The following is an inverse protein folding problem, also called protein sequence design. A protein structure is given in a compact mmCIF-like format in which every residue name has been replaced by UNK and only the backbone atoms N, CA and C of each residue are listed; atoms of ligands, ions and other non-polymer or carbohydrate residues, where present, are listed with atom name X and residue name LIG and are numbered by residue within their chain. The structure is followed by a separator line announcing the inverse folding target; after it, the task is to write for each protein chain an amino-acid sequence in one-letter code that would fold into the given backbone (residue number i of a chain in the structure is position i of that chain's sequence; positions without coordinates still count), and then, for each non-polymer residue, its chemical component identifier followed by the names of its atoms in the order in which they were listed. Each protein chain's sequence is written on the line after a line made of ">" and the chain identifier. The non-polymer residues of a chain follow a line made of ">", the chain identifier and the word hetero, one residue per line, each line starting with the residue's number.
data_IF_372573371986
#
_entry.id   IF_372573371986
#
_cell.length_a   1.000
_cell.length_b   1.000
_cell.length_c   1.000
_cell.angle_alpha   90.00
_cell.angle_beta   90.00
_cell.angle_gamma   90.00
#
_symmetry.space_group_name_H-M   'P 1'
#
loop_
_entity.id
_entity.type
_entity.pdbx_description
1 polymer ?
#
# COMPACT_ATOMS: atom_id res chain seq x y z
N UNK A 1 14.67 15.74 7.85
CA UNK A 1 14.08 14.69 8.12
C UNK A 1 14.37 13.94 6.87
N UNK A 2 14.42 12.29 7.03
CA UNK A 2 14.45 11.32 6.29
C UNK A 2 13.16 11.32 5.58
N UNK A 3 13.56 11.02 4.38
CA UNK A 3 12.19 10.49 3.23
C UNK A 3 12.34 9.25 3.07
N UNK A 4 11.41 8.18 2.99
CA UNK A 4 11.63 6.91 2.45
C UNK A 4 10.87 7.11 1.11
N UNK A 5 11.63 6.11 0.27
CA UNK A 5 11.41 5.98 -1.14
C UNK A 5 10.92 4.60 -1.49
N UNK A 6 9.40 4.39 -2.05
CA UNK A 6 9.32 3.06 -2.33
C UNK A 6 8.95 2.90 -3.89
N UNK A 7 9.55 2.37 -4.71
CA UNK A 7 9.82 2.15 -6.25
C UNK A 7 8.17 1.10 -6.45
N UNK A 8 7.39 1.33 -7.25
CA UNK A 8 5.98 0.40 -7.35
C UNK A 8 6.31 0.44 -9.04
N UNK A 9 7.12 0.34 -9.87
CA UNK A 9 7.21 0.02 -11.17
C UNK A 9 7.06 -1.43 -11.44
N UNK A 10 7.18 -1.93 -10.89
CA UNK A 10 7.12 -3.41 -11.11
C UNK A 10 5.82 -3.99 -10.62
N UNK A 11 5.35 -3.41 -9.75
CA UNK A 11 3.60 -3.78 -9.32
C UNK A 11 2.54 -2.98 -9.95
N UNK A 12 2.63 -1.57 -9.88
CA UNK A 12 1.65 -0.64 -10.04
C UNK A 12 1.94 -0.36 -11.54
N UNK A 13 2.72 -0.08 -11.69
CA UNK A 13 3.53 0.95 -12.88
C UNK A 13 3.46 -0.80 -14.15
N UNK A 14 3.54 -1.83 -13.88
CA UNK A 14 3.74 -3.08 -14.80
C UNK A 14 1.65 -3.18 -15.15
N UNK A 15 0.50 -2.35 -14.43
CA UNK A 15 -0.35 -2.42 -14.63
C UNK A 15 -0.85 -1.68 -15.59
N UNK A 16 0.09 -0.69 -16.42
CA UNK A 16 -0.26 0.06 -17.40
C UNK A 16 -0.41 -0.68 -18.67
N UNK A 17 -1.34 -0.29 -19.65
CA UNK A 17 -1.60 -1.06 -20.75
C UNK A 17 -0.32 -0.87 -21.84
N UNK A 18 -0.16 -2.46 -22.01
CA UNK A 18 1.14 -2.21 -22.96
C UNK A 18 2.45 -2.89 -22.38
N UNK A 19 2.77 -3.14 -21.14
CA UNK A 19 3.53 -3.32 -19.80
C UNK A 19 3.48 -4.73 -20.12
N UNK A 20 4.36 -5.18 -20.38
CA UNK A 20 4.69 -7.20 -19.92
C UNK A 20 6.40 -7.16 -19.46
N UNK A 21 6.14 -8.07 -18.00
CA UNK A 21 7.65 -8.01 -17.68
C UNK A 21 7.47 -9.74 -17.28
N UNK A 22 9.08 -9.85 -18.32
CA UNK A 22 9.70 -11.15 -17.88
C UNK A 22 9.75 -11.11 -16.18
N UNK A 23 10.28 -12.84 -15.69
CA UNK A 23 10.91 -12.79 -14.67
C UNK A 23 12.21 -11.81 -14.38
N UNK A 24 13.15 -11.95 -15.83
CA UNK A 24 14.01 -12.10 -15.93
C UNK A 24 14.50 -10.67 -15.94
N UNK A 25 13.14 -9.62 -16.27
CA UNK A 25 13.15 -8.09 -16.48
C UNK A 25 13.09 -7.39 -15.18
N UNK A 26 12.16 -8.25 -14.28
CA UNK A 26 11.58 -7.61 -12.71
C UNK A 26 13.38 -7.73 -12.11
N UNK A 27 13.78 -9.08 -12.61
CA UNK A 27 14.82 -9.24 -11.34
C UNK A 27 15.85 -8.39 -12.00
N UNK A 28 15.89 -7.99 -13.26
CA UNK A 28 16.87 -6.76 -13.72
C UNK A 28 17.07 -5.46 -13.03
N UNK A 29 15.65 -5.36 -12.96
CA UNK A 29 15.13 -3.96 -12.61
C UNK A 29 15.38 -3.80 -10.54
N UNK A 30 15.21 -4.96 -10.51
CA UNK A 30 15.48 -4.85 -8.88
C UNK A 30 16.82 -4.99 -8.69
N UNK A 31 18.14 -5.49 -9.35
CA UNK A 31 18.70 -5.25 -9.24
C UNK A 31 19.36 -3.44 -9.79
N UNK A 32 18.96 -2.72 -10.41
CA UNK A 32 19.01 -1.34 -10.47
C UNK A 32 18.65 -0.49 -9.62
N UNK A 33 17.47 -1.24 -9.22
CA UNK A 33 16.69 -0.52 -8.11
C UNK A 33 17.45 -0.09 -6.47
N UNK A 34 17.97 -1.53 -6.25
CA UNK A 34 19.02 -2.02 -5.06
C UNK A 34 20.26 -0.63 -5.76
N UNK A 35 20.70 -0.98 -6.31
CA UNK A 35 22.24 -0.49 -6.76
C UNK A 35 21.89 1.44 -6.72
N UNK A 36 20.67 2.13 -6.96
CA UNK A 36 20.51 3.39 -7.17
C UNK A 36 19.96 3.32 -5.65
N UNK A 37 19.85 2.35 -5.11
CA UNK A 37 19.49 2.84 -3.12
C UNK A 37 18.20 3.24 -2.71
N UNK A 38 17.47 2.44 -3.47
CA UNK A 38 15.66 2.75 -2.99
C UNK A 38 15.67 2.09 -2.24
N UNK A 39 15.00 3.15 -1.14
CA UNK A 39 14.90 2.73 0.33
C UNK A 39 14.01 1.10 0.15
N UNK A 40 12.90 1.25 -1.00
CA UNK A 40 11.69 -0.13 -0.78
C UNK A 40 11.33 -0.44 -2.47
N UNK A 41 11.21 -1.93 -2.86
CA UNK A 41 11.00 -2.13 -3.87
C UNK A 41 9.75 -2.72 -3.92
N UNK A 42 8.17 -2.82 -4.76
CA UNK A 42 7.68 -3.13 -4.66
C UNK A 42 7.19 -4.34 -5.41
N UNK A 43 7.98 -5.62 -5.83
CA UNK A 43 8.35 -6.33 -6.46
C UNK A 43 7.01 -6.56 -7.34
N UNK A 44 5.95 -7.09 -6.97
CA UNK A 44 4.84 -7.67 -7.34
C UNK A 44 3.42 -8.31 -6.30
N UNK A 45 2.14 -8.91 -7.30
CA UNK A 45 1.46 -9.87 -6.05
C UNK A 45 1.69 -11.21 -6.75
N UNK A 46 1.70 -12.00 -5.03
CA UNK A 46 2.21 -13.20 -5.52
C UNK A 46 0.42 -13.90 -5.85
N UNK A 47 -0.68 -13.45 -5.34
CA UNK A 47 -1.28 -14.24 -5.93
C UNK A 47 -2.11 -14.10 -7.23
N UNK A 48 -2.08 -12.83 -7.62
CA UNK A 48 -2.34 -12.31 -8.88
C UNK A 48 -1.42 -12.78 -10.19
N UNK A 49 -0.43 -13.52 -10.54
CA UNK A 49 0.21 -14.18 -11.21
C UNK A 49 0.90 -15.41 -10.75
N UNK A 50 1.27 -16.08 -11.58
CA UNK A 50 2.48 -17.14 -11.42
C UNK A 50 4.08 -16.62 -10.84
N UNK A 51 4.15 -15.37 -12.06
CA UNK A 51 5.53 -14.97 -12.26
C UNK A 51 6.05 -14.08 -10.51
N UNK A 52 4.92 -13.67 -10.72
CA UNK A 52 5.29 -12.78 -9.53
C UNK A 52 5.03 -13.69 -7.82
N UNK A 53 4.33 -14.89 -7.80
CA UNK A 53 4.54 -15.89 -6.76
C UNK A 53 5.75 -16.82 -6.87
N UNK A 54 6.44 -17.28 -8.23
CA UNK A 54 7.72 -17.18 -8.46
C UNK A 54 9.32 -16.82 -7.66
N UNK A 55 8.28 -15.21 -7.79
CA UNK A 55 9.38 -14.27 -7.62
C UNK A 55 9.84 -13.92 -6.65
N UNK A 56 8.37 -14.31 -5.51
CA UNK A 56 8.53 -13.44 -4.53
C UNK A 56 8.70 -14.68 -3.25
N UNK A 57 7.82 -15.80 -3.51
CA UNK A 57 7.83 -16.84 -2.64
C UNK A 57 8.71 -17.90 -3.15
N UNK A 58 9.30 -18.37 -4.18
CA UNK A 58 9.67 -19.48 -4.64
C UNK A 58 11.69 -18.89 -4.85
N UNK A 59 11.45 -17.98 -5.81
CA UNK A 59 13.32 -17.41 -6.25
C UNK A 59 13.79 -16.88 -4.86
N UNK A 60 14.92 -16.65 -4.71
CA UNK A 60 15.75 -16.17 -3.59
C UNK A 60 16.24 -14.69 -4.07
N UNK A 61 15.29 -13.73 -4.51
CA UNK A 61 16.09 -12.37 -4.94
C UNK A 61 16.76 -11.55 -4.29
N UNK A 62 17.83 -11.57 -3.89
CA UNK A 62 18.57 -10.87 -2.78
C UNK A 62 18.75 -9.12 -3.16
N UNK A 63 18.43 -8.48 -2.26
CA UNK A 63 18.96 -7.13 -2.31
C UNK A 63 19.74 -6.46 -1.30
N UNK A 64 21.24 -6.02 -1.25
CA UNK A 64 21.63 -5.16 -0.44
C UNK A 64 21.00 -3.82 0.14
N UNK A 65 20.71 -3.04 -0.46
CA UNK A 65 20.89 -1.53 -0.26
C UNK A 65 19.20 -1.44 0.06
N UNK A 66 18.08 -1.95 -0.58
CA UNK A 66 16.62 -2.38 -0.87
C UNK A 66 16.10 -3.02 0.21
N UNK A 67 15.10 -2.85 0.60
CA UNK A 67 14.14 -4.12 1.01
C UNK A 67 13.09 -4.33 -0.12
N UNK A 68 12.42 -5.52 -0.29
CA UNK A 68 11.65 -6.10 -0.87
C UNK A 68 10.49 -6.13 -0.48
N UNK A 69 9.00 -5.44 -0.97
CA UNK A 69 8.13 -5.54 -0.62
C UNK A 69 6.85 -6.44 -1.66
N UNK A 70 6.16 -7.62 -1.21
CA UNK A 70 4.91 -7.92 -1.50
C UNK A 70 3.98 -7.24 -1.43
N UNK A 71 3.04 -7.25 -2.35
CA UNK A 71 1.45 -6.34 -2.19
C UNK A 71 0.31 -7.49 -2.26
N UNK A 72 -0.54 -7.07 -1.55
CA UNK A 72 -2.06 -7.82 -1.88
C UNK A 72 -3.01 -7.20 -0.96
N UNK A 73 -4.32 -7.74 -1.41
CA UNK A 73 -5.34 -7.15 -0.83
C UNK A 73 -5.88 -7.80 0.83
N UNK A 74 -6.76 -6.70 1.81
CA UNK A 74 -7.14 -7.52 2.70
C UNK A 74 -7.88 -8.91 2.25
N UNK A 75 -8.24 -9.42 3.35
CA UNK A 75 -9.42 -10.53 3.43
C UNK A 75 -10.28 -10.61 2.21
N UNK A 76 -10.58 -11.67 1.79
CA UNK A 76 -12.21 -11.66 0.83
C UNK A 76 -13.36 -11.43 1.62
N UNK A 77 -14.20 -10.99 1.61
CA UNK A 77 -15.49 -10.62 2.78
C UNK A 77 -16.11 -12.05 3.40
N UNK A 78 -16.01 -13.24 2.54
CA UNK A 78 -16.27 -14.70 3.29
C UNK A 78 -15.04 -15.57 3.43
N UNK A 79 -14.53 -14.90 3.45
CA UNK A 79 -13.08 -15.97 4.19
C UNK A 79 -12.70 -15.29 5.70
N UNK A 80 -12.09 -16.36 6.24
CA UNK A 80 -11.47 -15.79 7.55
C UNK A 80 -9.76 -15.68 7.17
N UNK A 81 -9.17 -15.79 7.78
CA UNK A 81 -7.92 -14.87 7.88
C UNK A 81 -6.75 -16.34 6.95
N UNK A 82 -6.94 -17.38 7.95
CA UNK A 82 -6.35 -18.50 7.79
C UNK A 82 -6.96 -19.54 6.68
N UNK A 83 -8.14 -19.10 6.17
CA UNK A 83 -8.43 -19.62 4.92
C UNK A 83 -8.09 -18.55 3.69
N UNK A 84 -7.88 -17.50 4.02
CA UNK A 84 -8.03 -16.73 2.54
C UNK A 84 -6.33 -17.14 1.94
N UNK A 85 -6.32 -17.78 0.62
CA UNK A 85 -5.13 -17.86 0.13
C UNK A 85 -4.64 -16.88 -0.80
N UNK A 86 -4.63 -15.56 -0.62
CA UNK A 86 -4.10 -14.51 -1.37
C UNK A 86 -3.10 -13.93 0.46
N UNK A 87 -4.06 -14.21 1.24
CA UNK A 87 -3.59 -13.23 2.65
C UNK A 87 -2.48 -14.71 3.09
N UNK A 88 -2.82 -15.66 3.17
CA UNK A 88 -1.41 -16.85 3.29
C UNK A 88 -0.65 -17.19 2.07
N UNK A 89 -0.53 -16.75 0.89
CA UNK A 89 0.62 -16.27 -0.11
C UNK A 89 1.51 -15.05 0.31
N UNK A 90 0.70 -14.01 0.63
CA UNK A 90 1.37 -12.80 0.87
C UNK A 90 2.24 -13.16 2.03
N UNK A 91 1.07 -14.00 3.53
CA UNK A 91 2.56 -14.30 4.63
C UNK A 91 3.65 -15.45 4.44
N UNK A 92 3.91 -16.37 2.87
CA UNK A 92 4.67 -17.17 2.73
C UNK A 92 5.74 -16.61 1.70
N UNK A 93 5.20 -15.21 1.41
CA UNK A 93 6.61 -14.53 0.42
C UNK A 93 7.66 -14.62 1.27
N UNK A 94 9.08 -14.47 0.71
CA UNK A 94 9.91 -14.50 1.38
C UNK A 94 10.62 -12.81 1.53
N UNK A 95 9.14 -11.78 1.25
CA UNK A 95 9.65 -10.57 1.84
C UNK A 95 9.18 -10.39 3.41
N UNK A 96 10.09 -9.35 3.89
CA UNK A 96 9.82 -9.15 5.31
C UNK A 96 8.71 -7.64 5.36
N UNK A 97 8.63 -7.16 4.16
CA UNK A 97 7.96 -6.16 4.34
C UNK A 97 6.44 -6.77 3.43
N UNK A 98 5.57 -5.83 3.39
CA UNK A 98 4.10 -6.60 2.58
C UNK A 98 3.32 -5.16 2.72
N UNK A 99 2.91 -4.66 1.82
CA UNK A 99 2.09 -3.87 1.28
C UNK A 99 0.08 -4.37 1.37
N UNK A 100 -0.17 -4.20 2.11
CA UNK A 100 -1.85 -4.60 2.23
C UNK A 100 -2.82 -2.81 2.03
N UNK A 101 -3.49 -3.27 0.66
CA UNK A 101 -4.77 -2.40 0.39
C UNK A 101 -5.51 -2.61 1.02
N UNK A 102 -6.81 -1.60 1.28
CA UNK A 102 -7.54 -1.80 1.80
C UNK A 102 -8.39 -0.67 1.54
N UNK A 103 -10.07 -0.59 1.46
CA UNK A 103 -10.67 0.81 0.94
C UNK A 103 -10.96 1.16 1.96
N UNK A 104 -10.95 2.73 2.06
CA UNK A 104 -10.88 3.93 3.05
C UNK A 104 -12.43 5.08 2.50
N UNK A 105 -13.04 4.63 1.66
CA UNK A 105 -14.09 5.12 1.57
C UNK A 105 -15.49 4.40 1.73
N UNK A 106 -16.37 5.17 2.30
CA UNK A 106 -17.68 4.31 2.85
C UNK A 106 -18.38 3.50 1.47
N UNK A 107 -18.53 4.48 0.09
CA UNK A 107 -18.78 3.79 -0.89
C UNK A 107 -18.13 2.76 -1.62
N UNK A 108 -16.79 2.76 -1.75
CA UNK A 108 -15.74 1.66 -2.40
C UNK A 108 -16.51 0.38 -1.48
N UNK A 109 -16.27 0.66 0.20
CA UNK A 109 -17.06 -0.57 0.36
C UNK A 109 -18.17 -1.23 0.21
N UNK A 110 -19.29 -0.08 0.48
CA UNK A 110 -20.61 -0.91 -0.21
C UNK A 110 -20.72 -1.68 -1.19
N UNK A 111 -20.29 -0.62 -2.49
CA UNK A 111 -20.49 -0.80 -3.91
C UNK A 111 -19.72 -1.89 -4.51
N UNK A 112 -18.26 -1.60 -4.17
CA UNK A 112 -17.39 -2.35 -4.71
C UNK A 112 -17.21 -3.63 -3.93
N UNK A 113 -16.84 -3.91 -2.50
CA UNK A 113 -16.53 -5.04 -1.52
C UNK A 113 -17.85 -5.50 -0.94
N UNK A 114 -19.31 -5.07 -1.49
CA UNK A 114 -20.36 -5.24 -0.95
C UNK A 114 -20.17 -5.41 0.62
N UNK A 115 -19.66 -5.02 0.91
CA UNK A 115 -19.86 -5.19 2.54
C UNK A 115 -20.04 -3.56 3.38
N UNK A 116 -20.38 -3.72 4.74
CA UNK A 116 -20.45 -2.73 5.47
C UNK A 116 -19.39 -1.88 6.22
N UNK A 117 -19.48 -0.36 5.97
CA UNK A 117 -18.24 0.10 6.75
C UNK A 117 -17.46 -0.45 7.92
N UNK A 118 -18.57 -1.05 8.59
CA UNK A 118 -17.97 -2.31 10.30
C UNK A 118 -17.06 -3.05 9.53
N UNK A 119 -17.70 -3.72 8.58
CA UNK A 119 -17.16 -5.25 8.11
C UNK A 119 -15.81 -5.33 7.14
N UNK A 120 -15.45 -3.95 6.89
CA UNK A 120 -14.61 -3.32 5.95
C UNK A 120 -13.50 -3.18 7.25
N UNK A 121 -13.63 -2.48 8.25
CA UNK A 121 -12.22 -2.00 9.10
C UNK A 121 -12.47 -3.17 9.78
N UNK A 122 -13.10 -4.65 10.16
CA UNK A 122 -12.99 -5.62 10.25
C UNK A 122 -11.60 -6.56 9.58
N UNK A 123 -12.00 -6.56 8.56
CA UNK A 123 -10.99 -7.19 7.23
C UNK A 123 -9.56 -6.27 7.20
N UNK A 124 -10.19 -5.34 7.54
CA UNK A 124 -8.61 -4.51 7.43
C UNK A 124 -7.65 -4.74 8.92
N UNK A 125 -8.53 -5.17 9.93
CA UNK A 125 -8.05 -5.15 11.52
C UNK A 125 -7.59 -6.65 11.60
N UNK A 126 -8.34 -7.64 10.97
CA UNK A 126 -7.91 -8.91 10.79
C UNK A 126 -6.56 -9.58 10.16
N UNK A 127 -7.02 -8.90 8.65
CA UNK A 127 -5.51 -9.17 7.50
C UNK A 127 -4.72 -8.68 8.01
N UNK A 128 -4.06 -6.74 8.37
CA UNK A 128 -2.50 -6.92 8.90
C UNK A 128 -2.20 -7.86 10.47
N UNK A 129 -3.52 -7.81 11.03
CA UNK A 129 -3.18 -8.70 12.55
C UNK A 129 -2.73 -10.27 12.02
N UNK A 130 -3.24 -10.91 11.11
CA UNK A 130 -2.96 -12.40 10.98
C UNK A 130 -1.67 -12.07 10.03
N UNK A 131 -1.12 -11.01 9.11
CA UNK A 131 0.43 -10.66 9.02
C UNK A 131 1.23 -10.56 9.97
N UNK A 132 0.97 -9.21 10.87
CA UNK A 132 1.20 -9.17 11.87
C UNK A 132 2.41 -10.19 12.56
N UNK A 133 1.53 -11.05 12.95
CA UNK A 133 1.25 -12.46 13.92
C UNK A 133 2.39 -13.09 13.42
N UNK A 134 2.56 -12.99 11.90
CA UNK A 134 3.67 -14.05 11.26
C UNK A 134 4.89 -13.44 10.72
N UNK A 135 4.88 -12.52 11.78
CA UNK A 135 6.18 -11.63 11.53
C UNK A 135 6.83 -10.64 10.26
N UNK A 136 5.05 -10.37 9.90
CA UNK A 136 6.17 -9.22 8.30
C UNK A 136 5.43 -8.12 9.09
N UNK A 137 6.62 -7.16 8.65
CA UNK A 137 5.83 -5.88 8.67
C UNK A 137 4.91 -5.26 7.88
N UNK A 138 3.92 -4.55 7.91
CA UNK A 138 3.18 -3.99 7.37
C UNK A 138 2.91 -2.86 6.80
N UNK A 139 2.69 -2.56 5.80
CA UNK A 139 2.73 -1.26 5.59
C UNK A 139 0.81 -1.31 4.67
N UNK A 140 0.16 -0.17 5.40
CA UNK A 140 -1.58 -0.22 5.08
C UNK A 140 -1.43 1.00 3.86
N UNK A 141 -2.02 0.76 2.95
CA UNK A 141 -2.15 1.63 1.66
C UNK A 141 -3.85 1.85 1.48
N UNK A 142 -4.32 2.82 2.08
CA UNK A 142 -5.52 3.50 2.25
C UNK A 142 -6.19 3.83 1.24
N UNK A 143 -6.92 2.84 0.22
CA UNK A 143 -6.68 2.94 -1.06
C UNK A 143 -8.51 3.81 -1.10
N UNK A 144 -8.42 4.98 -2.24
CA UNK A 144 -9.42 6.21 -1.95
C UNK A 144 -9.81 6.90 -1.09
N UNK A 145 -8.25 6.77 -0.15
CA UNK A 145 -8.52 7.81 1.12
C UNK A 145 -8.75 8.95 1.02
N UNK A 146 -8.35 10.27 -0.17
CA UNK A 146 -8.58 11.43 -0.27
C UNK A 146 -10.16 11.69 -0.29
N UNK A 147 -10.81 10.61 -1.21
CA UNK A 147 -12.28 10.93 -2.12
C UNK A 147 -12.97 10.02 -0.81
N UNK A 148 -12.45 9.10 0.09
CA UNK A 148 -12.61 8.91 1.63
C UNK A 148 -13.53 9.84 2.10
N UNK A 149 -11.83 10.72 2.46
CA UNK A 149 -12.00 11.80 3.21
C UNK A 149 -12.99 12.79 2.88
N UNK A 150 -13.09 12.95 2.01
CA UNK A 150 -13.86 14.10 1.42
C UNK A 150 -15.11 13.68 1.29
N UNK A 151 -15.87 12.33 1.46
CA UNK A 151 -17.44 11.73 1.91
C UNK A 151 -17.76 11.79 3.21
N UNK A 152 -16.31 10.95 3.92
CA UNK A 152 -16.77 10.73 5.10
C UNK A 152 -15.21 10.87 6.04
N UNK A 153 -14.79 12.15 6.54
CA UNK A 153 -13.62 12.46 6.96
C UNK A 153 -13.43 11.47 8.29
N UNK A 154 -14.62 11.00 8.77
CA UNK A 154 -14.37 10.24 10.45
C UNK A 154 -14.16 8.73 9.69
N UNK A 155 -14.46 8.14 9.02
CA UNK A 155 -14.62 6.76 8.57
C UNK A 155 -13.21 6.62 7.97
N UNK A 156 -12.62 7.46 6.99
CA UNK A 156 -11.43 7.54 6.75
C UNK A 156 -10.54 7.37 7.48
N UNK A 157 -10.50 8.26 8.44
CA UNK A 157 -9.67 8.61 9.81
C UNK A 157 -9.54 6.96 11.12
N UNK A 158 -10.81 6.21 10.66
CA UNK A 158 -11.32 4.64 11.73
C UNK A 158 -10.07 4.03 10.66
N UNK A 159 -10.31 4.30 9.08
CA UNK A 159 -9.52 3.20 8.13
C UNK A 159 -7.77 3.36 8.39
N UNK A 160 -7.74 3.82 8.92
CA UNK A 160 -6.46 4.28 9.40
C UNK A 160 -5.75 3.82 11.38
N UNK A 161 -6.68 4.42 11.57
CA UNK A 161 -6.95 4.46 13.30
C UNK A 161 -6.84 2.54 13.38
N UNK A 162 -7.84 1.43 12.63
CA UNK A 162 -8.07 0.23 12.64
C UNK A 162 -6.43 -0.29 12.20
N UNK A 163 -5.80 -0.28 11.09
CA UNK A 163 -4.99 -0.57 10.77
C UNK A 163 -3.64 -0.14 11.56
N UNK A 164 -3.96 0.76 12.20
CA UNK A 164 -2.13 0.99 13.34
C UNK A 164 -2.26 0.35 14.24
N UNK A 165 -3.58 0.07 14.68
CA UNK A 165 -3.95 -0.98 15.99
C UNK A 165 -3.44 -1.95 15.59
N UNK A 166 -3.92 -2.82 14.24
CA UNK A 166 -3.91 -4.11 13.95
C UNK A 166 -2.25 -4.50 14.27
N UNK A 167 -1.71 -3.22 14.43
CA UNK A 167 0.14 -3.50 13.80
C UNK A 167 0.61 -2.63 12.50
N UNK A 168 -0.10 -2.22 11.98
CA UNK A 168 0.79 -1.71 10.55
C UNK A 168 1.50 -0.42 10.55
N UNK A 169 2.96 -0.22 10.20
CA UNK A 169 4.17 0.26 10.63
C UNK A 169 4.09 1.57 9.79
N UNK A 170 3.36 1.98 8.65
CA UNK A 170 3.09 2.66 7.78
C UNK A 170 1.49 2.64 7.29
N UNK A 171 1.23 4.13 7.29
CA UNK A 171 -0.27 4.24 6.71
C UNK A 171 -0.02 5.45 5.24
N UNK A 172 -0.25 4.73 4.15
CA UNK A 172 -0.16 5.35 3.14
C UNK A 172 -1.87 5.56 3.14
N UNK A 173 -1.38 7.07 2.29
CA UNK A 173 -2.80 7.89 1.71
C UNK A 173 -2.45 7.85 0.49
N UNK A 174 -3.61 6.89 -0.69
CA UNK A 174 -3.81 6.87 -1.65
C UNK A 174 -4.86 7.84 -2.08
N UNK A 175 -4.45 8.99 -3.45
CA UNK A 175 -5.25 10.02 -4.36
C UNK A 175 -4.96 8.48 -5.42
N UNK A 176 -5.75 7.47 -5.18
CA UNK A 176 -5.86 6.43 -6.50
C UNK A 176 -7.05 7.23 -7.67
N UNK A 177 -7.43 8.29 -7.60
CA UNK A 177 -8.63 8.82 -8.67
C UNK A 177 -7.41 9.41 -9.42
N UNK A 178 -6.67 10.12 -8.45
CA UNK A 178 -5.31 11.22 -9.09
C UNK A 178 -6.32 12.84 -9.77
N UNK A 179 -6.89 12.21 -8.42
CA UNK A 179 -8.41 13.57 -8.53
C UNK A 179 -8.12 14.93 -7.54
N UNK A 180 -6.64 14.80 -6.90
CA UNK A 180 -6.88 15.50 -5.69
C UNK A 180 -6.22 17.06 -6.00
N UNK A 181 -6.27 18.21 -5.79
CA UNK A 181 -5.55 19.47 -5.97
C UNK A 181 -3.95 19.46 -4.97
N UNK A 182 -3.08 19.68 -5.25
CA UNK A 182 -2.02 20.01 -4.26
C UNK A 182 -2.64 20.65 -2.53
N UNK A 183 -3.34 21.21 -2.83
CA UNK A 183 -3.42 22.33 -1.74
C UNK A 183 -4.48 21.31 -0.59
N UNK A 184 -5.45 20.44 -1.33
CA UNK A 184 -6.04 19.45 -0.36
C UNK A 184 -5.36 18.38 0.18
N UNK A 185 -4.60 18.10 -0.81
CA UNK A 185 -3.22 17.06 -0.38
C UNK A 185 -2.79 17.24 1.14
N UNK A 186 -2.03 18.78 0.98
CA UNK A 186 -1.59 18.95 1.90
C UNK A 186 -2.58 19.97 3.34
N UNK A 187 -3.69 20.18 3.06
CA UNK A 187 -4.60 20.06 4.23
C UNK A 187 -5.14 18.60 4.90
N UNK A 188 -5.33 17.82 4.18
CA UNK A 188 -5.39 16.42 4.61
C UNK A 188 -4.45 15.67 5.07
N UNK A 189 -3.70 15.73 4.55
CA UNK A 189 -1.92 15.33 5.25
C UNK A 189 -1.78 15.56 6.54
N UNK A 190 -1.69 17.54 6.72
CA UNK A 190 -1.50 17.91 8.18
C UNK A 190 -2.23 17.50 9.21
N UNK A 191 -3.55 17.41 8.76
CA UNK A 191 -4.35 16.49 9.33
C UNK A 191 -4.31 15.16 9.80
N UNK A 192 -4.23 14.08 9.13
CA UNK A 192 -3.68 12.91 9.23
C UNK A 192 -2.27 12.96 10.43
N UNK A 193 -1.35 14.00 10.11
CA UNK A 193 0.03 13.48 10.56
C UNK A 193 -0.45 14.35 12.17
N UNK A 194 -0.87 14.59 12.09
CA UNK A 194 -2.18 15.78 13.44
C UNK A 194 -2.73 14.88 14.51
N UNK A 195 -2.96 13.88 13.77
CA UNK A 195 -4.26 13.13 14.58
C UNK A 195 -3.12 11.97 15.04
N UNK A 196 -2.30 11.29 14.24
CA UNK A 196 -1.99 10.14 14.31
C UNK A 196 0.35 10.70 14.75
N UNK A 197 -0.17 11.13 15.60
CA UNK A 197 1.26 11.25 16.24
C UNK A 197 1.91 10.38 16.21
N UNK A 198 3.33 9.95 15.99
CA UNK A 198 4.21 8.80 16.15
C UNK A 198 4.14 7.47 14.90
N UNK A 199 3.27 7.83 13.64
CA UNK A 199 2.84 7.12 13.47
C UNK A 199 3.43 7.62 12.01
N UNK A 200 3.80 6.56 11.20
CA UNK A 200 4.75 6.90 9.86
C UNK A 200 3.71 7.30 8.58
N UNK A 201 3.64 8.21 8.09
CA UNK A 201 2.94 8.88 6.99
C UNK A 201 3.59 8.20 5.58
N UNK A 202 2.78 8.18 4.49
CA UNK A 202 3.09 7.76 3.28
C UNK A 202 2.27 8.82 2.84
N UNK A 203 2.34 8.61 1.25
CA UNK A 203 1.59 9.35 0.26
C UNK A 203 1.80 8.36 -1.11
N UNK A 204 1.11 7.95 -1.59
CA UNK A 204 1.00 7.44 -3.19
C UNK A 204 0.51 8.63 -4.18
N UNK A 205 0.08 8.69 -4.79
CA UNK A 205 -0.15 9.76 -6.34
C UNK A 205 -0.82 9.13 -7.53
N UNK A 206 -1.74 8.83 -7.67
CA UNK A 206 -1.71 8.87 -9.46
C UNK A 206 -2.13 10.08 -10.34
N UNK A 207 -1.47 10.25 -11.42
CA UNK A 207 -1.26 10.97 -12.48
C UNK A 207 -2.63 11.48 -12.94
N UNK A 208 -4.05 11.08 -13.15
CA UNK A 208 -4.76 11.41 -13.97
C UNK A 208 -4.98 12.95 -14.28
N UNK A 209 -4.78 14.00 -13.24
CA UNK A 209 -4.24 15.25 -13.46
C UNK A 209 -3.15 15.73 -14.12
N UNK A 210 -1.72 14.83 -14.26
CA UNK A 210 -0.66 15.31 -14.14
C UNK A 210 -0.12 16.18 -12.85
N UNK A 211 -0.74 15.61 -11.97
CA UNK A 211 -0.43 16.41 -10.70
C UNK A 211 0.16 15.52 -9.45
N UNK A 212 0.65 14.01 -10.04
CA UNK A 212 0.87 13.45 -8.64
C UNK A 212 2.51 13.82 -8.13
N UNK A 213 3.14 14.25 -9.06
CA UNK A 213 4.71 15.18 -8.24
C UNK A 213 4.24 16.01 -7.47
N UNK A 214 3.24 16.91 -7.78
CA UNK A 214 3.02 18.03 -6.91
C UNK A 214 2.04 17.97 -5.63
N UNK A 215 1.53 16.81 -5.81
CA UNK A 215 0.80 15.93 -4.99
C UNK A 215 1.86 15.36 -3.87
N UNK A 216 2.53 14.68 -4.15
CA UNK A 216 3.82 14.31 -3.67
C UNK A 216 4.42 15.00 -2.87
N UNK A 217 5.03 16.17 -3.23
CA UNK A 217 5.72 17.37 -2.43
C UNK A 217 5.19 17.97 -1.63
N UNK A 218 3.53 18.28 -1.82
CA UNK A 218 2.89 19.18 -0.85
C UNK A 218 2.33 17.83 -0.15
N UNK A 219 2.23 17.07 -0.22
CA UNK A 219 2.65 15.83 0.67
C UNK A 219 3.57 15.72 1.88
N UNK A 220 4.50 16.06 1.29
CA UNK A 220 6.15 15.87 2.37
C UNK A 220 6.47 17.11 2.78
N UNK A 221 5.80 17.87 2.26
CA UNK A 221 5.63 19.60 2.93
C UNK A 221 4.66 19.74 4.19
N UNK A 222 3.94 18.68 4.11
CA UNK A 222 2.28 18.18 5.26
C UNK A 222 2.97 17.27 6.33
N UNK A 223 4.20 16.90 6.08
CA UNK A 223 4.67 15.95 7.03
C UNK A 223 4.49 14.79 6.43
N UNK A 224 4.46 14.33 5.39
CA UNK A 224 4.58 12.76 5.13
C UNK A 224 5.86 12.26 5.30
N UNK A 225 6.44 11.20 5.00
CA UNK A 225 7.79 11.19 5.57
C UNK A 225 8.21 9.46 4.53
N UNK A 226 7.35 9.01 3.64
CA UNK A 226 7.65 8.03 2.85
C UNK A 226 6.54 8.48 1.60
N UNK A 227 6.87 8.37 0.43
CA UNK A 227 6.39 8.29 -0.56
C UNK A 227 6.45 7.33 -1.81
N UNK A 228 5.53 6.98 -2.45
CA UNK A 228 5.29 5.98 -3.85
C UNK A 228 4.86 6.65 -4.96
#
# INVERSE_FOLDING_TARGET
>A
MKIEVLDTTLRDGAQAEGVTLSIDDKAECIRLFDDLKIDYIEAGTPFANPKDKKLLCDDDVKTINSHLVAFGSTRHKNNLTDEDSALNLLSLSKTQFVSVVGKSSVTQAEKVLQVSAQDNLKMIYDSIRFLCDRNKTVFFDAEHFFDGYKENPDYALDTLRTAKNAGAKLLVLCDTNGASLPEEISAIVKTVVKTFKRAKIGIHCHDDLGLAVANTIAAVDAGATHIQ
#
